data_IF_661364170118
#
_entry.id   IF_661364170118
#
_cell.length_a   1.000
_cell.length_b   1.000
_cell.length_c   1.000
_cell.angle_alpha   90.00
_cell.angle_beta   90.00
_cell.angle_gamma   90.00
#
_symmetry.space_group_name_H-M   'P 1'
#
loop_
_entity.id
_entity.type
_entity.pdbx_description
1 polymer ?
#
# COMPACT_ATOMS: atom_id res chain seq x y z
N UNK A 1 -3.61 -98.58 -25.86
CA UNK A 1 -2.96 -99.83 -24.61
C UNK A 1 -4.23 -98.72 -24.15
N UNK A 2 -5.47 -99.56 -23.43
CA UNK A 2 -6.30 -98.72 -22.61
C UNK A 2 -6.11 -99.60 -21.12
N UNK A 3 -5.63 -99.13 -19.97
CA UNK A 3 -5.82 -99.35 -18.69
C UNK A 3 -6.85 -98.92 -17.93
N UNK A 4 -7.86 -99.70 -17.86
CA UNK A 4 -9.26 -99.27 -17.09
C UNK A 4 -8.47 -99.86 -15.60
N UNK A 5 -8.79 -98.98 -14.56
CA UNK A 5 -8.39 -99.23 -12.88
C UNK A 5 -9.16 -97.66 -12.21
N UNK A 6 -10.21 -98.70 -11.50
CA UNK A 6 -10.24 -98.14 -10.60
C UNK A 6 -11.18 -96.65 -10.57
N UNK A 7 -12.60 -97.12 -9.90
CA UNK A 7 -13.24 -95.51 -8.97
C UNK A 7 -14.00 -95.37 -10.07
N UNK A 8 -15.17 -96.10 -10.40
CA UNK A 8 -16.63 -95.39 -11.16
C UNK A 8 -17.35 -94.06 -10.28
N UNK A 9 -16.84 -93.21 -10.28
CA UNK A 9 -17.44 -91.88 -8.95
C UNK A 9 -16.77 -90.75 -8.94
N UNK A 10 -16.06 -90.88 -10.29
CA UNK A 10 -15.20 -89.24 -10.45
C UNK A 10 -15.33 -89.15 -11.56
N UNK A 11 -17.15 -88.27 -11.85
CA UNK A 11 -17.69 -87.03 -12.83
C UNK A 11 -16.37 -86.61 -13.27
N UNK A 12 -15.46 -86.56 -14.38
CA UNK A 12 -14.56 -85.71 -14.59
C UNK A 12 -15.35 -84.03 -14.89
N UNK A 13 -15.15 -82.91 -14.09
CA UNK A 13 -16.00 -82.17 -13.76
C UNK A 13 -15.67 -81.21 -15.14
N UNK A 14 -16.52 -81.21 -16.27
CA UNK A 14 -16.51 -80.86 -17.47
C UNK A 14 -15.57 -79.51 -17.41
N UNK A 15 -14.25 -79.67 -18.05
CA UNK A 15 -13.77 -78.17 -18.12
C UNK A 15 -14.86 -77.01 -19.00
N UNK A 16 -15.64 -76.39 -18.28
CA UNK A 16 -15.58 -75.14 -18.91
C UNK A 16 -14.78 -74.69 -20.12
N UNK A 17 -15.25 -75.21 -20.78
CA UNK A 17 -14.51 -74.32 -22.32
C UNK A 17 -14.59 -72.68 -22.14
N UNK A 18 -13.83 -71.85 -21.41
CA UNK A 18 -13.94 -70.31 -21.72
C UNK A 18 -13.38 -70.51 -22.53
N UNK A 19 -14.46 -69.92 -23.64
CA UNK A 19 -14.18 -69.57 -25.14
C UNK A 19 -13.59 -68.47 -25.18
N UNK A 20 -12.01 -68.85 -25.82
CA UNK A 20 -11.08 -67.75 -25.82
C UNK A 20 -11.05 -66.42 -26.64
N UNK A 21 -12.61 -66.69 -26.94
CA UNK A 21 -13.12 -65.61 -28.59
C UNK A 21 -14.02 -64.67 -27.75
N UNK A 22 -13.74 -64.42 -26.64
CA UNK A 22 -14.57 -63.56 -25.77
C UNK A 22 -13.56 -62.47 -24.58
N UNK A 23 -13.46 -61.46 -25.34
CA UNK A 23 -12.55 -60.42 -24.35
C UNK A 23 -13.97 -59.60 -23.78
N UNK A 24 -14.44 -59.20 -22.88
CA UNK A 24 -15.14 -58.47 -22.79
C UNK A 24 -14.47 -57.11 -22.82
N UNK A 25 -14.59 -55.87 -23.25
CA UNK A 25 -13.88 -54.51 -23.57
C UNK A 25 -14.57 -54.14 -23.13
N UNK A 26 -14.76 -53.24 -21.75
CA UNK A 26 -14.16 -52.15 -21.61
C UNK A 26 -14.80 -51.17 -22.32
N UNK A 27 -15.90 -50.21 -22.91
CA UNK A 27 -15.65 -48.92 -23.54
C UNK A 27 -15.77 -48.03 -23.03
N UNK A 28 -14.12 -47.41 -22.39
CA UNK A 28 -13.92 -46.55 -21.82
C UNK A 28 -14.49 -45.35 -22.88
N UNK A 29 -15.78 -44.88 -21.74
CA UNK A 29 -16.60 -43.35 -22.62
C UNK A 29 -15.94 -42.19 -22.11
N UNK A 30 -14.62 -41.73 -23.00
CA UNK A 30 -14.05 -40.75 -22.80
C UNK A 30 -15.18 -39.36 -23.64
N UNK A 31 -15.65 -38.65 -22.71
CA UNK A 31 -16.39 -37.61 -22.86
C UNK A 31 -15.37 -36.35 -23.54
N UNK A 32 -15.99 -36.02 -24.90
CA UNK A 32 -14.93 -34.96 -25.54
C UNK A 32 -15.17 -33.39 -24.84
N UNK A 33 -14.00 -33.14 -24.22
CA UNK A 33 -13.64 -31.87 -23.75
C UNK A 33 -14.17 -30.97 -24.59
N UNK A 34 -15.02 -29.86 -25.06
CA UNK A 34 -15.44 -28.99 -26.05
C UNK A 34 -14.96 -28.27 -26.36
N UNK A 35 -13.44 -27.89 -25.32
CA UNK A 35 -12.59 -26.43 -25.93
C UNK A 35 -10.97 -27.15 -25.36
N UNK A 36 -10.03 -27.41 -26.09
CA UNK A 36 -8.70 -27.83 -25.95
C UNK A 36 -8.33 -26.18 -24.46
N UNK A 37 -7.46 -27.18 -23.72
CA UNK A 37 -7.06 -26.15 -22.66
C UNK A 37 -6.20 -24.75 -22.84
N UNK A 38 -5.69 -24.97 -24.34
CA UNK A 38 -5.09 -24.05 -24.87
C UNK A 38 -5.50 -22.77 -24.95
N UNK A 39 -6.81 -23.20 -25.82
CA UNK A 39 -7.66 -21.94 -26.45
C UNK A 39 -8.80 -21.44 -25.04
N UNK A 40 -8.80 -21.84 -23.72
CA UNK A 40 -9.86 -21.14 -22.40
C UNK A 40 -8.30 -20.70 -21.83
N UNK A 41 -7.11 -20.79 -21.76
CA UNK A 41 -6.52 -20.41 -21.56
C UNK A 41 -6.32 -18.53 -21.51
N UNK A 42 -5.97 -18.77 -22.93
CA UNK A 42 -5.81 -17.35 -23.62
C UNK A 42 -7.22 -16.53 -23.82
N UNK A 43 -8.31 -17.19 -23.78
CA UNK A 43 -9.86 -16.23 -23.51
C UNK A 43 -9.48 -15.67 -22.09
N UNK A 44 -9.03 -16.68 -20.60
CA UNK A 44 -9.06 -16.11 -19.21
C UNK A 44 -7.26 -14.81 -19.53
N UNK A 45 -6.92 -15.07 -20.09
CA UNK A 45 -5.66 -14.00 -20.67
C UNK A 45 -6.08 -13.00 -20.92
N UNK A 46 -7.15 -12.56 -22.18
CA UNK A 46 -7.57 -11.68 -22.81
C UNK A 46 -8.28 -10.99 -22.12
N UNK A 47 -9.22 -11.25 -21.14
CA UNK A 47 -10.22 -11.37 -20.28
C UNK A 47 -9.42 -10.32 -19.20
N UNK A 48 -7.91 -10.74 -18.05
CA UNK A 48 -7.48 -10.29 -17.03
C UNK A 48 -6.82 -9.39 -17.92
N UNK A 49 -6.39 -9.50 -19.29
CA UNK A 49 -5.38 -7.93 -19.72
C UNK A 49 -6.57 -6.69 -19.54
N UNK A 50 -7.69 -7.26 -20.10
CA UNK A 50 -9.20 -6.18 -20.86
C UNK A 50 -9.28 -5.65 -18.57
N UNK A 51 -9.38 -6.04 -17.96
CA UNK A 51 -9.55 -6.31 -16.71
C UNK A 51 -8.68 -5.12 -16.05
N UNK A 52 -7.05 -5.32 -16.11
CA UNK A 52 -5.54 -4.92 -15.88
C UNK A 52 -5.91 -3.20 -16.36
N UNK A 53 -6.18 -3.14 -17.52
CA UNK A 53 -6.50 -2.07 -18.21
C UNK A 53 -7.64 -0.77 -17.50
N UNK A 54 -8.67 -1.66 -17.20
CA UNK A 54 -9.95 -0.90 -16.31
C UNK A 54 -9.25 -0.27 -15.07
N UNK A 55 -9.11 -1.29 -14.74
CA UNK A 55 -8.10 -0.73 -12.73
C UNK A 55 -7.25 0.20 -13.61
N UNK A 56 -6.70 -0.13 -14.04
CA UNK A 56 -5.25 0.88 -14.11
C UNK A 56 -6.05 2.03 -14.65
N UNK A 57 -6.90 2.27 -15.25
CA UNK A 57 -7.88 4.26 -15.88
C UNK A 57 -8.48 4.35 -14.69
N UNK A 58 -8.97 3.64 -13.80
CA UNK A 58 -10.13 4.08 -12.60
C UNK A 58 -9.03 4.18 -11.73
N UNK A 59 -8.06 3.79 -11.17
CA UNK A 59 -6.83 4.08 -10.31
C UNK A 59 -5.86 5.69 -10.90
N UNK A 60 -5.77 5.72 -11.82
CA UNK A 60 -5.22 6.83 -12.54
C UNK A 60 -6.23 8.07 -12.38
N UNK A 61 -7.46 8.01 -12.36
CA UNK A 61 -8.47 8.90 -11.97
C UNK A 61 -8.73 9.26 -10.56
N UNK A 62 -8.55 8.38 -10.09
CA UNK A 62 -8.85 8.07 -8.20
C UNK A 62 -7.48 9.00 -7.95
N UNK A 63 -6.33 8.73 -8.43
CA UNK A 63 -4.95 9.87 -7.59
C UNK A 63 -5.32 10.89 -8.12
N UNK A 64 -5.67 11.27 -9.49
CA UNK A 64 -5.91 12.64 -10.00
C UNK A 64 -7.32 13.23 -8.84
N UNK A 65 -8.36 12.71 -8.79
CA UNK A 65 -8.83 13.26 -7.54
C UNK A 65 -8.16 13.57 -5.98
N UNK A 66 -7.92 12.66 -5.80
CA UNK A 66 -7.23 12.83 -4.27
C UNK A 66 -6.24 13.93 -4.51
N UNK A 67 -4.85 13.86 -5.38
CA UNK A 67 -4.19 15.31 -5.17
C UNK A 67 -4.83 16.80 -5.89
N UNK A 68 -6.12 16.90 -6.28
CA UNK A 68 -6.62 17.85 -6.36
C UNK A 68 -7.23 18.36 -5.09
N UNK A 69 -7.39 17.57 -4.51
CA UNK A 69 -8.67 17.61 -2.90
C UNK A 69 -6.89 18.04 -2.30
N UNK A 70 -6.26 17.49 -2.39
CA UNK A 70 -4.73 17.65 -1.51
C UNK A 70 -4.15 19.25 -1.54
N UNK A 71 -4.30 19.29 -2.73
CA UNK A 71 -4.00 20.75 -3.10
C UNK A 71 -4.88 21.82 -2.97
N UNK A 72 -6.23 21.75 -2.37
CA UNK A 72 -7.10 22.24 -2.43
C UNK A 72 -6.97 22.63 -0.51
N UNK A 73 -6.83 21.48 0.15
CA UNK A 73 -6.37 21.70 1.36
C UNK A 73 -5.56 22.39 1.71
N UNK A 74 -4.58 22.33 0.80
CA UNK A 74 -2.98 23.06 1.13
C UNK A 74 -2.62 24.12 0.58
N UNK A 75 -3.71 24.60 -0.06
CA UNK A 75 -3.93 26.35 -0.38
C UNK A 75 -4.60 26.62 0.97
N UNK A 76 -5.66 26.09 1.46
CA UNK A 76 -6.45 26.69 2.57
C UNK A 76 -5.50 26.84 3.83
N UNK A 77 -4.73 26.07 3.83
CA UNK A 77 -3.89 26.23 4.83
C UNK A 77 -2.44 26.77 4.75
N UNK A 78 -1.92 27.29 3.61
CA UNK A 78 -1.50 28.24 3.05
C UNK A 78 -1.56 29.50 3.47
N UNK A 79 -3.11 29.71 3.28
CA UNK A 79 -4.00 31.06 3.31
C UNK A 79 -4.39 31.19 4.77
N UNK A 80 -4.44 30.32 5.61
CA UNK A 80 -4.50 30.94 7.18
C UNK A 80 -3.17 30.76 7.59
N UNK A 81 -2.12 30.03 7.20
CA UNK A 81 -0.93 30.58 7.79
C UNK A 81 0.04 32.07 7.32
N UNK A 82 -0.60 32.47 6.14
CA UNK A 82 0.01 33.71 5.88
C UNK A 82 -1.16 34.77 6.38
N UNK A 83 -2.28 34.70 6.55
CA UNK A 83 -2.78 35.52 7.75
C UNK A 83 -2.37 35.33 9.58
N UNK A 84 -1.53 34.67 9.44
CA UNK A 84 -1.14 34.25 10.99
C UNK A 84 0.14 35.06 11.07
N UNK A 85 0.75 35.30 9.87
CA UNK A 85 1.99 35.74 9.94
C UNK A 85 1.66 37.52 9.16
N UNK A 86 1.08 37.82 8.94
CA UNK A 86 0.58 39.32 8.62
C UNK A 86 0.14 39.58 9.92
N UNK A 87 -0.63 38.93 11.06
CA UNK A 87 -1.09 39.33 12.44
C UNK A 87 0.36 39.12 13.47
N UNK A 88 1.10 38.31 13.33
CA UNK A 88 2.22 38.61 13.85
C UNK A 88 3.01 39.64 13.31
N UNK A 89 2.88 40.21 12.02
CA UNK A 89 3.92 41.21 11.35
C UNK A 89 3.72 42.79 12.36
N UNK A 90 2.11 42.66 12.00
CA UNK A 90 1.40 43.64 12.91
C UNK A 90 1.56 43.68 14.74
N UNK A 91 1.73 42.74 15.08
CA UNK A 91 1.95 43.06 16.65
C UNK A 91 3.42 43.04 16.66
N UNK A 92 4.07 42.30 16.13
CA UNK A 92 5.85 42.79 16.20
C UNK A 92 5.98 44.27 15.83
N UNK A 93 5.51 45.06 14.64
CA UNK A 93 5.70 46.06 14.93
C UNK A 93 4.95 47.15 15.63
N UNK A 94 3.74 46.87 16.54
CA UNK A 94 3.22 47.63 17.75
C UNK A 94 3.87 46.90 18.95
N UNK A 95 4.31 46.49 19.07
CA UNK A 95 5.38 45.99 19.97
C UNK A 95 6.80 46.69 19.78
N UNK A 96 7.15 46.98 18.51
CA UNK A 96 8.46 47.50 18.20
C UNK A 96 8.31 49.45 18.28
N UNK A 97 7.05 49.94 18.45
CA UNK A 97 6.56 51.11 18.45
C UNK A 97 6.69 51.47 20.01
N UNK A 98 6.06 50.31 20.45
CA UNK A 98 5.68 50.35 21.98
C UNK A 98 6.82 50.76 22.94
N UNK A 99 7.83 49.85 22.49
CA UNK A 99 9.36 49.60 23.26
C UNK A 99 9.93 50.79 23.46
N UNK A 100 9.60 52.05 21.93
CA UNK A 100 10.62 52.97 21.85
C UNK A 100 10.07 53.31 22.68
N UNK A 101 9.03 53.61 22.70
CA UNK A 101 7.64 54.96 23.08
C UNK A 101 7.96 54.95 25.37
N UNK A 102 8.07 53.26 25.56
CA UNK A 102 7.96 53.28 26.97
C UNK A 102 10.10 53.54 26.97
N UNK A 103 10.68 53.25 26.51
CA UNK A 103 12.10 53.56 26.52
C UNK A 103 12.72 54.81 26.79
N UNK A 104 11.47 55.49 25.93
CA UNK A 104 11.84 57.26 26.24
C UNK A 104 11.55 57.76 27.26
N UNK A 105 10.40 57.43 27.78
CA UNK A 105 9.51 57.76 28.65
C UNK A 105 10.44 57.47 30.16
N UNK A 106 10.93 55.86 29.81
CA UNK A 106 11.95 55.45 31.05
C UNK A 106 13.23 56.42 31.02
N UNK A 107 13.53 57.33 29.97
CA UNK A 107 14.53 57.97 29.78
C UNK A 107 16.06 57.15 29.12
N UNK A 108 15.95 56.45 28.35
CA UNK A 108 16.56 55.81 27.74
C UNK A 108 17.19 56.14 26.53
N UNK A 109 18.15 56.07 25.79
CA UNK A 109 18.51 57.04 24.64
C UNK A 109 18.94 55.56 23.71
N UNK A 110 18.40 55.64 22.65
CA UNK A 110 18.53 54.80 21.31
C UNK A 110 20.62 55.19 21.04
N UNK A 111 21.36 53.89 21.04
CA UNK A 111 22.94 54.45 20.59
C UNK A 111 22.79 54.79 19.29
N UNK A 112 23.75 55.02 18.84
CA UNK A 112 24.19 55.46 17.63
C UNK A 112 24.63 54.33 16.69
N UNK A 113 24.07 53.65 15.57
CA UNK A 113 24.53 52.77 14.78
C UNK A 113 26.01 52.29 15.08
N UNK A 114 26.88 53.00 14.80
CA UNK A 114 28.72 53.14 14.47
C UNK A 114 29.16 52.61 15.81
N UNK A 115 28.26 52.55 16.97
CA UNK A 115 28.84 52.43 18.55
C UNK A 115 28.85 50.54 19.21
N UNK A 116 30.13 50.21 19.20
CA UNK A 116 29.83 48.92 19.85
C UNK A 116 29.70 49.38 21.24
N UNK A 117 28.77 48.68 21.62
CA UNK A 117 28.16 48.58 22.92
C UNK A 117 29.27 47.63 23.50
N UNK A 118 30.03 47.92 24.71
CA UNK A 118 31.13 46.97 25.67
C UNK A 118 29.83 46.71 26.81
N UNK A 119 29.68 45.47 26.68
CA UNK A 119 28.99 44.68 27.69
C UNK A 119 30.12 44.40 28.46
N UNK A 120 30.85 44.69 29.88
CA UNK A 120 31.41 43.93 30.60
C UNK A 120 30.68 42.80 31.38
N UNK A 121 31.31 41.12 31.35
CA UNK A 121 30.66 40.15 31.51
C UNK A 121 31.04 40.54 33.33
N UNK A 122 30.91 41.01 34.27
CA UNK A 122 31.09 41.22 35.55
C UNK A 122 30.14 42.17 36.43
N UNK A 123 28.44 41.72 36.36
CA UNK A 123 27.78 42.21 37.12
C UNK A 123 26.88 40.99 37.70
N UNK A 124 27.58 40.54 38.83
CA UNK A 124 26.91 39.63 39.70
C UNK A 124 25.44 38.95 39.56
N UNK A 125 25.70 37.81 38.75
CA UNK A 125 25.21 36.44 38.99
C UNK A 125 25.90 35.23 39.21
N UNK A 126 26.94 35.46 40.11
CA UNK A 126 27.89 34.40 40.62
C UNK A 126 27.71 34.30 42.16
N UNK A 127 26.90 35.18 42.70
CA UNK A 127 26.92 34.64 44.04
C UNK A 127 25.48 34.27 44.71
N UNK A 128 25.10 33.35 45.03
CA UNK A 128 24.41 32.36 46.02
C UNK A 128 23.66 31.03 45.14
N UNK A 129 24.72 29.95 45.06
CA UNK A 129 24.16 28.95 45.71
C UNK A 129 25.00 28.09 45.11
N UNK A 130 25.75 27.91 46.07
CA UNK A 130 26.89 26.01 46.87
C UNK A 130 26.74 26.63 48.09
N UNK A 131 26.03 26.10 49.25
CA UNK A 131 25.74 25.36 50.41
C UNK A 131 24.77 24.44 50.78
#
# INVERSE_FOLDING_TARGET
MAYTRGNLAVQPKRKQEVNPLYREKTKVVTRRMVLPVQEKLLYMLTLAAFVLVAVALIWRYVHIYDLNLQAQRLDSKIAETQKQIATYQMEKQTLEQQVAEKAKKLGYIQPPEDSAIYVSANSKAADENDN
#
